data_IF_598272145060
#
_entry.id   IF_598272145060
#
_cell.length_a   1.000
_cell.length_b   1.000
_cell.length_c   1.000
_cell.angle_alpha   90.00
_cell.angle_beta   90.00
_cell.angle_gamma   90.00
#
_symmetry.space_group_name_H-M   'P 1'
#
loop_
_entity.id
_entity.type
_entity.pdbx_description
1 polymer ?
#
# COMPACT_ATOMS: atom_id res chain seq x y z
N UNK A 1 39.30 13.44 -50.37
CA UNK A 1 38.06 12.04 -50.14
C UNK A 1 37.05 11.97 -49.31
N UNK A 2 36.43 10.84 -49.22
CA UNK A 2 35.00 10.68 -49.91
C UNK A 2 33.76 11.50 -49.08
N UNK A 3 32.35 11.58 -49.71
CA UNK A 3 31.36 11.96 -48.77
C UNK A 3 30.61 11.23 -47.77
N UNK A 4 30.23 11.70 -46.65
CA UNK A 4 29.48 10.61 -46.05
C UNK A 4 27.98 11.28 -45.84
N UNK A 5 26.93 10.12 -45.55
CA UNK A 5 25.53 10.52 -46.53
C UNK A 5 24.37 11.05 -45.60
N UNK A 6 23.42 12.14 -46.50
CA UNK A 6 21.99 12.24 -46.15
C UNK A 6 21.58 11.11 -45.25
N UNK A 7 20.87 11.89 -44.41
CA UNK A 7 19.74 11.23 -44.08
C UNK A 7 18.74 12.73 -43.96
N UNK A 8 18.14 12.77 -44.94
CA UNK A 8 16.78 13.03 -44.98
C UNK A 8 15.46 12.49 -44.66
N UNK A 9 15.75 13.09 -42.78
CA UNK A 9 14.32 12.83 -42.47
C UNK A 9 13.30 13.86 -43.10
N UNK A 10 12.51 12.92 -43.89
CA UNK A 10 11.17 13.86 -44.76
C UNK A 10 10.53 14.27 -43.31
N UNK A 11 10.47 15.58 -43.28
CA UNK A 11 8.95 16.43 -42.64
C UNK A 11 7.84 16.02 -43.27
N UNK A 12 7.42 14.70 -42.83
CA UNK A 12 5.84 14.09 -42.84
C UNK A 12 5.34 14.94 -42.02
N UNK A 13 4.69 16.16 -42.41
CA UNK A 13 3.50 17.04 -41.93
C UNK A 13 2.57 15.81 -41.98
N UNK A 14 2.65 15.12 -40.85
CA UNK A 14 1.30 14.18 -40.30
C UNK A 14 0.29 15.73 -39.22
N UNK A 15 -0.46 16.39 -40.04
CA UNK A 15 -1.75 17.20 -39.73
C UNK A 15 -2.04 16.03 -38.96
N UNK A 16 -1.56 16.12 -37.47
CA UNK A 16 -2.35 15.42 -36.38
C UNK A 16 -3.46 16.52 -35.47
N UNK A 17 -4.65 15.90 -35.85
CA UNK A 17 -5.43 17.00 -35.39
C UNK A 17 -5.32 16.91 -33.46
N UNK A 18 -4.64 18.37 -33.38
CA UNK A 18 -4.85 18.73 -32.19
C UNK A 18 -5.72 17.99 -30.81
N UNK A 19 -5.70 16.68 -30.51
CA UNK A 19 -6.48 16.44 -29.57
C UNK A 19 -6.78 17.44 -28.63
N UNK A 20 -7.37 18.42 -28.05
CA UNK A 20 -7.16 18.89 -26.75
C UNK A 20 -6.36 18.45 -25.90
N UNK A 21 -5.10 18.90 -25.31
CA UNK A 21 -4.24 18.95 -24.74
C UNK A 21 -5.19 18.29 -22.83
N UNK A 22 -6.64 19.10 -22.92
CA UNK A 22 -6.94 18.93 -21.80
C UNK A 22 -7.63 17.33 -21.81
N UNK A 23 -7.87 16.79 -22.65
CA UNK A 23 -8.33 15.24 -22.93
C UNK A 23 -7.45 14.31 -22.17
N UNK A 24 -6.35 14.70 -22.61
CA UNK A 24 -4.90 14.27 -21.74
C UNK A 24 -5.06 14.42 -20.34
N UNK A 25 -4.86 15.67 -20.19
CA UNK A 25 -4.71 16.21 -18.71
C UNK A 25 -6.25 15.59 -17.56
N UNK A 26 -7.67 15.73 -18.46
CA UNK A 26 -8.72 14.89 -17.55
C UNK A 26 -8.50 13.88 -17.38
N UNK A 27 -7.87 12.83 -18.67
CA UNK A 27 -7.86 11.63 -18.22
C UNK A 27 -7.21 10.77 -17.69
N UNK A 28 -5.96 11.62 -17.35
CA UNK A 28 -4.63 11.50 -15.90
C UNK A 28 -5.67 11.98 -14.62
N UNK A 29 -6.04 12.73 -14.58
CA UNK A 29 -6.69 13.41 -13.14
C UNK A 29 -7.73 12.29 -13.08
N UNK A 30 -8.74 12.22 -13.91
CA UNK A 30 -9.57 10.75 -13.70
C UNK A 30 -9.23 9.11 -13.44
N UNK A 31 -7.73 9.17 -13.59
CA UNK A 31 -7.25 7.91 -13.32
C UNK A 31 -6.35 8.11 -12.28
N UNK A 32 -6.14 9.11 -11.53
CA UNK A 32 -5.71 9.02 -9.92
C UNK A 32 -6.60 9.38 -8.93
N UNK A 33 -8.25 9.47 -9.62
CA UNK A 33 -8.99 9.41 -8.78
C UNK A 33 -9.17 8.19 -7.91
N UNK A 34 -8.82 6.85 -8.87
CA UNK A 34 -8.78 5.58 -8.21
C UNK A 34 -7.52 5.32 -7.63
N UNK A 35 -6.61 5.72 -7.00
CA UNK A 35 -5.79 5.16 -6.77
C UNK A 35 -5.88 4.78 -4.99
N UNK A 36 -5.85 3.74 -4.43
CA UNK A 36 -5.73 3.74 -3.15
C UNK A 36 -5.22 4.55 -2.24
N UNK A 37 -5.73 5.42 -1.36
CA UNK A 37 -5.31 6.29 -0.27
C UNK A 37 -4.83 5.45 0.73
N UNK A 38 -3.71 4.91 1.82
CA UNK A 38 -3.85 4.78 2.82
C UNK A 38 -3.44 6.45 3.62
N UNK A 39 -4.36 6.58 4.65
CA UNK A 39 -4.57 7.71 5.85
C UNK A 39 -4.08 7.24 7.08
N UNK A 40 -2.91 7.57 7.78
CA UNK A 40 -2.71 7.52 9.57
C UNK A 40 -2.17 8.91 9.98
N UNK A 41 -1.78 8.40 10.97
CA UNK A 41 -1.09 9.20 12.03
C UNK A 41 -0.59 8.71 12.96
N UNK A 42 1.10 9.71 12.97
CA UNK A 42 2.08 9.03 14.13
C UNK A 42 2.10 10.06 15.31
N UNK A 43 2.13 8.87 16.29
CA UNK A 43 2.51 9.56 17.53
C UNK A 43 3.50 8.76 17.93
N UNK A 44 4.81 9.17 18.75
CA UNK A 44 5.37 8.75 20.25
C UNK A 44 5.38 8.85 21.49
N UNK A 45 5.16 8.15 21.98
CA UNK A 45 4.53 8.00 23.47
C UNK A 45 6.02 7.51 24.03
N UNK A 46 6.48 8.33 24.26
CA UNK A 46 8.22 8.69 25.20
C UNK A 46 8.14 8.21 26.89
N UNK A 47 6.61 7.81 27.28
CA UNK A 47 6.89 7.10 28.66
C UNK A 47 6.91 5.28 28.56
N UNK A 48 5.88 5.16 27.14
CA UNK A 48 5.76 3.28 26.72
C UNK A 48 7.38 3.40 25.56
N UNK A 49 8.09 4.28 25.21
CA UNK A 49 8.99 4.14 23.82
C UNK A 49 8.39 3.33 22.57
N UNK A 50 7.41 3.79 22.66
CA UNK A 50 6.58 3.26 21.34
C UNK A 50 6.12 4.23 20.27
N UNK A 51 6.15 3.55 19.08
CA UNK A 51 5.70 4.70 17.81
C UNK A 51 4.33 3.88 17.68
N UNK A 52 3.51 4.65 17.63
CA UNK A 52 2.04 4.27 17.45
C UNK A 52 1.59 5.18 16.31
N UNK A 53 0.84 3.98 15.13
CA UNK A 53 0.16 4.76 13.79
C UNK A 53 -1.22 4.59 14.75
N UNK A 54 -1.98 5.54 14.33
CA UNK A 54 -3.64 5.32 14.76
C UNK A 54 -4.36 6.05 13.76
N UNK A 55 -5.59 6.11 13.50
CA UNK A 55 -6.53 7.15 12.64
C UNK A 55 -6.32 6.27 11.07
N UNK A 56 -6.09 4.86 11.30
CA UNK A 56 -6.11 3.79 10.06
C UNK A 56 -7.34 4.00 9.11
N UNK A 57 -7.05 4.66 7.88
CA UNK A 57 -7.79 4.26 7.29
C UNK A 57 -7.42 3.68 5.71
N UNK A 58 -8.32 3.20 4.62
CA UNK A 58 -8.39 2.85 3.44
C UNK A 58 -9.20 3.80 2.70
N UNK A 59 -8.88 4.72 1.83
CA UNK A 59 -9.64 5.54 0.81
C UNK A 59 -9.40 5.04 -0.42
N UNK A 60 -10.60 5.19 -1.09
CA UNK A 60 -10.61 4.91 -2.72
C UNK A 60 -10.09 3.50 -3.20
N UNK A 61 -10.36 2.33 -2.41
CA UNK A 61 -9.76 0.84 -3.00
C UNK A 61 -11.28 1.18 -3.99
N UNK A 62 -10.85 0.40 -4.96
CA UNK A 62 -11.47 0.23 -5.85
C UNK A 62 -12.04 -1.36 -5.98
N UNK A 63 -13.13 -1.53 -5.82
CA UNK A 63 -14.21 -2.87 -5.45
C UNK A 63 -14.10 -3.31 -7.25
N UNK A 64 -13.09 -4.16 -7.49
CA UNK A 64 -12.76 -4.91 -8.99
C UNK A 64 -14.14 -5.66 -9.02
N UNK A 65 -14.94 -6.10 -10.35
CA UNK A 65 -15.50 -7.29 -10.22
C UNK A 65 -15.34 -8.65 -9.86
N UNK A 66 -13.74 -9.17 -10.14
CA UNK A 66 -13.22 -10.40 -9.71
C UNK A 66 -12.68 -10.27 -8.45
N UNK A 67 -13.20 -9.57 -7.31
CA UNK A 67 -12.95 -9.57 -6.08
C UNK A 67 -13.96 -10.93 -5.50
N UNK A 68 -13.51 -11.94 -5.09
CA UNK A 68 -14.69 -13.03 -4.40
C UNK A 68 -15.07 -12.50 -3.40
N UNK A 69 -16.35 -13.12 -2.95
CA UNK A 69 -17.16 -13.07 -2.11
C UNK A 69 -16.45 -13.49 -0.58
N UNK A 70 -16.10 -12.37 0.59
CA UNK A 70 -15.65 -12.90 1.74
C UNK A 70 -14.24 -12.39 1.42
N UNK A 71 -13.71 -12.13 0.75
CA UNK A 71 -12.05 -10.95 0.58
C UNK A 71 -12.03 -10.24 1.65
N UNK A 72 -11.12 -10.50 2.49
CA UNK A 72 -10.82 -9.28 3.71
C UNK A 72 -9.14 -8.04 3.20
N UNK A 73 -9.57 -7.07 3.87
CA UNK A 73 -8.62 -6.32 3.47
C UNK A 73 -7.75 -6.06 5.57
N UNK A 74 -6.51 -5.68 5.47
CA UNK A 74 -5.57 -4.99 6.62
C UNK A 74 -4.61 -4.21 6.03
N UNK A 75 -4.02 -3.69 7.10
CA UNK A 75 -2.99 -3.01 7.82
C UNK A 75 -2.01 -3.32 7.92
N UNK A 76 -0.60 -4.16 7.07
CA UNK A 76 0.08 -4.08 7.99
C UNK A 76 1.48 -3.29 8.24
N UNK A 77 1.94 -3.65 9.09
CA UNK A 77 2.96 -2.47 9.22
C UNK A 77 4.83 -3.21 10.02
N UNK A 78 5.50 -2.82 9.21
CA UNK A 78 6.71 -3.16 9.66
C UNK A 78 7.75 -2.06 9.77
N UNK A 79 8.53 -1.74 10.97
CA UNK A 79 9.48 -0.98 11.63
C UNK A 79 10.48 -1.72 11.31
N UNK A 80 11.46 -1.01 10.94
CA UNK A 80 13.14 -1.45 10.59
C UNK A 80 13.63 -0.38 11.68
N UNK A 81 15.03 -0.97 12.50
CA UNK A 81 15.63 -0.23 13.25
C UNK A 81 17.30 -0.75 13.51
N UNK A 82 18.20 0.17 14.21
CA UNK A 82 19.22 -0.73 14.47
C UNK A 82 19.20 -1.73 15.35
N UNK A 83 17.79 -1.79 16.28
CA UNK A 83 17.83 -3.05 17.01
C UNK A 83 16.75 -3.97 16.17
N UNK A 84 16.57 -4.13 15.10
CA UNK A 84 15.77 -5.43 14.37
C UNK A 84 14.94 -4.94 13.47
N UNK A 85 13.89 -5.57 13.31
CA UNK A 85 12.79 -5.43 12.74
C UNK A 85 11.81 -5.91 13.46
N UNK A 86 10.29 -5.11 13.73
CA UNK A 86 9.25 -5.68 14.79
C UNK A 86 7.70 -5.37 13.51
N UNK A 87 6.89 -6.28 13.62
CA UNK A 87 6.08 -6.22 13.15
C UNK A 87 4.51 -5.94 13.64
N UNK A 88 2.97 -5.69 13.01
CA UNK A 88 1.90 -5.44 13.60
C UNK A 88 0.73 -5.37 12.47
N UNK A 89 -0.34 -5.81 12.51
CA UNK A 89 -1.00 -5.68 11.72
C UNK A 89 -2.75 -5.23 12.25
N UNK A 90 -3.47 -5.02 11.72
CA UNK A 90 -4.85 -4.52 11.85
C UNK A 90 -5.97 -5.65 11.53
N UNK A 91 -6.88 -5.77 12.78
CA UNK A 91 -7.47 -6.82 12.21
C UNK A 91 -8.10 -7.36 10.75
N UNK A 92 -8.47 -7.79 10.82
CA UNK A 92 -9.34 -8.44 8.75
C UNK A 92 -10.62 -7.47 8.93
N UNK A 93 -10.76 -6.88 7.33
CA UNK A 93 -12.14 -6.01 7.60
C UNK A 93 -12.22 -6.23 6.33
N UNK A 94 -13.86 -6.13 6.02
CA UNK A 94 -14.03 -6.86 5.05
C UNK A 94 -14.53 -5.33 3.57
N UNK A 95 -13.91 -6.19 2.73
CA UNK A 95 -13.61 -4.94 1.34
C UNK A 95 -14.90 -3.93 1.61
N UNK A 96 -14.62 -2.76 1.44
CA UNK A 96 -15.06 -1.51 1.32
C UNK A 96 -14.42 -0.26 0.25
N UNK A 97 -15.17 0.29 -0.18
CA UNK A 97 -14.13 1.27 -0.78
C UNK A 97 -13.75 2.39 0.00
N UNK A 98 -14.10 2.63 1.25
CA UNK A 98 -13.87 3.22 2.56
C UNK A 98 -13.68 2.10 3.77
N UNK A 99 -12.40 1.95 4.08
CA UNK A 99 -12.15 1.46 5.41
C UNK A 99 -12.14 2.14 6.49
N UNK A 100 -11.88 1.50 7.73
CA UNK A 100 -11.50 2.49 8.94
C UNK A 100 -11.27 1.29 10.04
N UNK A 101 -10.41 1.25 10.22
CA UNK A 101 -9.51 0.53 11.74
C UNK A 101 -9.94 1.05 13.15
N UNK A 102 -10.76 0.93 13.49
CA UNK A 102 -10.61 1.55 15.05
C UNK A 102 -10.08 0.66 16.17
N UNK A 103 -8.46 0.50 15.35
CA UNK A 103 -7.33 0.31 16.45
C UNK A 103 -6.42 0.78 15.98
N UNK A 104 -4.60 0.56 16.78
CA UNK A 104 -3.73 1.10 16.50
C UNK A 104 -2.97 0.21 16.17
N UNK A 105 -1.66 0.29 15.48
CA UNK A 105 -0.43 -0.22 15.22
C UNK A 105 1.00 0.27 16.25
N UNK A 106 1.22 -0.68 17.25
CA UNK A 106 2.26 -0.23 18.71
C UNK A 106 3.22 -1.34 18.01
N UNK A 107 4.50 -0.32 17.84
CA UNK A 107 5.50 -0.31 17.48
C UNK A 107 6.89 -0.26 19.01
N UNK A 108 7.44 -1.00 18.81
CA UNK A 108 8.38 -0.96 20.61
C UNK A 108 9.37 0.00 19.54
N UNK A 109 10.04 1.29 20.06
CA UNK A 109 11.30 1.75 19.19
C UNK A 109 11.82 2.88 20.50
N UNK A 110 13.07 2.69 20.58
CA UNK A 110 13.85 3.57 21.61
C UNK A 110 13.98 4.74 21.28
N UNK A 111 14.25 6.16 22.29
CA UNK A 111 14.42 7.45 21.51
C UNK A 111 15.34 7.39 20.90
N UNK A 112 16.46 6.33 21.02
CA UNK A 112 17.81 6.60 20.25
C UNK A 112 17.66 6.18 18.87
N UNK A 113 17.32 5.27 18.57
CA UNK A 113 16.49 4.29 17.19
C UNK A 113 15.33 5.26 16.68
N UNK A 114 15.01 6.37 16.76
CA UNK A 114 13.87 7.06 16.16
C UNK A 114 14.28 7.56 15.17
N UNK A 115 15.60 8.68 15.05
CA UNK A 115 16.17 9.37 13.78
C UNK A 115 16.31 8.40 12.51
N UNK A 116 16.47 7.32 12.97
CA UNK A 116 17.29 5.99 12.01
C UNK A 116 16.07 5.31 11.35
N UNK A 117 15.06 4.88 11.96
CA UNK A 117 13.77 3.87 12.23
C UNK A 117 13.17 4.11 10.45
N UNK A 118 12.34 2.88 10.24
CA UNK A 118 11.75 3.43 8.75
C UNK A 118 10.74 2.54 9.01
N UNK A 119 9.84 3.14 9.35
CA UNK A 119 8.30 2.63 8.77
C UNK A 119 7.66 2.01 7.74
N UNK A 120 7.08 0.94 6.96
CA UNK A 120 6.93 0.63 5.98
C UNK A 120 5.03 0.34 6.30
N UNK A 121 4.09 0.72 5.84
CA UNK A 121 2.70 0.37 5.86
C UNK A 121 2.43 -0.21 4.73
N UNK A 122 1.84 -1.21 4.59
CA UNK A 122 1.16 -1.98 3.57
C UNK A 122 -0.22 -2.39 3.86
N UNK A 123 -1.53 -1.91 2.74
CA UNK A 123 -2.61 -2.06 2.83
C UNK A 123 -2.73 -3.46 1.93
N UNK A 124 -2.99 -4.35 2.56
CA UNK A 124 -2.89 -6.09 1.73
C UNK A 124 -4.36 -6.44 1.91
N UNK A 125 -4.38 -7.65 1.03
CA UNK A 125 -5.64 -8.24 0.60
C UNK A 125 -5.74 -9.55 1.10
N UNK A 126 -6.12 -10.71 1.65
CA UNK A 126 -6.27 -11.93 1.88
C UNK A 126 -8.18 -12.40 1.12
N UNK A 127 -7.43 -13.24 0.21
CA UNK A 127 -8.25 -14.22 -0.35
C UNK A 127 -8.57 -15.40 0.52
N UNK A 128 -9.65 -15.85 0.50
CA UNK A 128 -10.12 -17.23 1.37
C UNK A 128 -8.87 -18.52 0.84
N UNK A 129 -8.72 -18.20 -0.27
CA UNK A 129 -8.36 -19.95 -0.82
C UNK A 129 -6.87 -19.50 -0.37
N UNK A 130 -6.00 -18.76 0.11
CA UNK A 130 -4.50 -18.70 0.75
C UNK A 130 -4.70 -19.44 1.97
N UNK A 131 -5.76 -19.66 2.98
CA UNK A 131 -5.81 -19.90 4.08
C UNK A 131 -5.88 -21.19 4.07
N UNK A 132 -4.42 -22.30 4.12
CA UNK A 132 -4.85 -23.75 4.25
C UNK A 132 -4.85 -23.94 5.19
N UNK A 133 -5.44 -25.03 5.76
CA UNK A 133 -6.07 -25.48 7.04
C UNK A 133 -4.66 -26.09 7.43
N UNK A 134 -3.41 -24.97 8.24
CA UNK A 134 -2.88 -25.94 8.71
C UNK A 134 -1.65 -25.57 10.07
N UNK A 135 -2.46 -25.22 11.11
CA UNK A 135 -1.71 -24.67 11.93
C UNK A 135 -2.95 -24.80 13.57
N UNK A 136 -3.65 -25.70 13.15
CA UNK A 136 -4.34 -26.02 14.70
C UNK A 136 -3.49 -27.13 15.45
N UNK A 137 -2.66 -26.71 16.36
CA UNK A 137 -1.29 -26.93 17.41
C UNK A 137 -1.82 -29.07 17.97
N UNK A 138 -0.82 -28.94 18.02
CA UNK A 138 -1.10 -30.93 18.68
C UNK A 138 -1.14 -30.52 20.15
N UNK A 139 -2.46 -31.21 20.59
CA UNK A 139 -2.81 -31.64 21.23
C UNK A 139 -2.07 -33.19 21.57
N UNK A 140 -1.11 -33.47 22.75
CA UNK A 140 -0.84 -34.96 22.96
C UNK A 140 -2.11 -35.58 24.15
N UNK A 141 -2.60 -36.17 23.95
CA UNK A 141 -3.38 -37.24 24.66
C UNK A 141 -2.27 -37.65 25.09
N UNK A 142 -2.63 -37.61 27.03
CA UNK A 142 -2.00 -38.58 27.82
C UNK A 142 -2.75 -39.74 27.53
N UNK A 143 -2.54 -41.16 27.47
CA UNK A 143 -3.02 -42.33 28.03
C UNK A 143 -1.72 -43.58 27.82
#
# INVERSE_FOLDING_TARGET
>A
MLPVPMSIYKRTELVHPLAPENEYVEKFSQSLNHIPKLRYSLGYDHQKRELCVSLLEAVGCPLTKEEEPGSHRYIGGTLTSNGGQTEAQTSLMNRTPHTVWDEALLFPLSEEERVEAELTLTLRHCDPLLQAPGSRGNHPESG
#
